data_IF_166977469803
#
_entry.id   IF_166977469803
#
_cell.length_a   1.000
_cell.length_b   1.000
_cell.length_c   1.000
_cell.angle_alpha   90.00
_cell.angle_beta   90.00
_cell.angle_gamma   90.00
#
_symmetry.space_group_name_H-M   'P 1'
#
loop_
_entity.id
_entity.type
_entity.pdbx_description
1 polymer ?
#
# COMPACT_ATOMS: atom_id res chain seq x y z
N UNK A 1 -28.56 39.83 -2.36
CA UNK A 1 -29.64 38.69 -1.96
C UNK A 1 -28.68 37.49 -3.26
N UNK A 2 -29.06 36.15 -2.86
CA UNK A 2 -28.25 35.30 -3.89
C UNK A 2 -29.59 34.58 -4.70
N UNK A 3 -29.14 34.79 -5.84
CA UNK A 3 -29.95 34.17 -6.50
C UNK A 3 -29.77 32.47 -6.68
N UNK A 4 -30.82 31.73 -6.48
CA UNK A 4 -30.50 30.20 -6.11
C UNK A 4 -31.53 29.56 -7.18
N UNK A 5 -30.65 29.05 -8.49
CA UNK A 5 -31.21 28.48 -9.33
C UNK A 5 -31.82 26.95 -9.34
N UNK A 6 -33.27 26.80 -9.31
CA UNK A 6 -33.43 25.42 -9.33
C UNK A 6 -32.92 24.42 -10.34
N UNK A 7 -32.14 23.89 -9.42
CA UNK A 7 -31.32 22.77 -10.37
C UNK A 7 -31.67 21.19 -10.31
N UNK A 8 -31.15 20.19 -10.80
CA UNK A 8 -31.30 18.62 -10.88
C UNK A 8 -30.82 18.54 -9.52
N UNK A 9 -31.33 17.08 -9.14
CA UNK A 9 -30.88 16.47 -7.42
C UNK A 9 -29.52 16.47 -7.29
N UNK A 10 -29.03 16.25 -8.57
CA UNK A 10 -26.55 16.39 -8.65
C UNK A 10 -26.39 17.62 -8.92
N UNK A 11 -26.91 18.19 -8.67
CA UNK A 11 -26.57 19.96 -8.92
C UNK A 11 -26.81 20.42 -7.87
N UNK A 12 -25.57 21.13 -7.33
CA UNK A 12 -25.90 22.69 -6.43
C UNK A 12 -25.88 23.92 -7.00
N UNK A 13 -26.84 24.94 -6.98
CA UNK A 13 -27.01 26.44 -7.44
C UNK A 13 -26.15 26.78 -5.78
N UNK A 14 -25.14 28.12 -6.10
CA UNK A 14 -24.74 28.53 -5.35
C UNK A 14 -24.65 30.01 -5.84
N UNK A 15 -24.40 31.09 -4.76
CA UNK A 15 -23.58 32.54 -5.25
C UNK A 15 -22.28 32.22 -6.77
N UNK A 16 -21.96 31.70 -6.69
CA UNK A 16 -20.50 31.46 -7.65
C UNK A 16 -20.48 30.36 -8.79
N UNK A 17 -21.97 30.00 -9.05
CA UNK A 17 -22.47 29.28 -10.41
C UNK A 17 -23.29 28.14 -9.42
N UNK A 18 -23.10 27.51 -11.09
CA UNK A 18 -23.82 25.97 -10.63
C UNK A 18 -22.84 25.21 -10.94
N UNK A 19 -23.14 23.99 -10.13
CA UNK A 19 -21.82 22.32 -10.64
C UNK A 19 -22.35 21.40 -9.30
N UNK A 20 -21.53 20.48 -9.75
CA UNK A 20 -22.14 19.07 -8.52
C UNK A 20 -22.31 18.98 -7.53
N UNK A 21 -23.19 19.06 -6.96
CA UNK A 21 -23.54 18.80 -5.34
C UNK A 21 -22.31 17.83 -4.64
N UNK A 22 -22.18 18.32 -3.52
CA UNK A 22 -21.42 17.82 -2.73
C UNK A 22 -20.92 16.26 -2.90
N UNK A 23 -22.43 15.47 -2.44
CA UNK A 23 -22.64 14.34 -2.42
C UNK A 23 -22.56 13.42 -3.41
N UNK A 24 -22.14 14.27 -4.99
CA UNK A 24 -22.10 13.33 -6.39
C UNK A 24 -19.96 13.56 -6.52
N UNK A 25 -19.40 14.29 -5.77
CA UNK A 25 -17.92 14.47 -6.03
C UNK A 25 -17.52 13.12 -5.21
N UNK A 26 -16.22 12.56 -5.62
CA UNK A 26 -15.17 11.62 -5.13
C UNK A 26 -14.94 12.50 -4.09
N UNK A 27 -15.05 11.17 -3.02
CA UNK A 27 -14.37 11.69 -1.59
C UNK A 27 -14.04 10.40 -0.65
N UNK A 28 -12.90 10.80 -0.16
CA UNK A 28 -12.31 9.59 0.45
C UNK A 28 -13.01 8.79 1.90
N UNK A 29 -13.81 8.20 1.80
CA UNK A 29 -14.60 7.10 2.12
C UNK A 29 -13.91 6.36 3.41
N UNK A 30 -12.48 6.34 3.39
CA UNK A 30 -11.91 5.70 4.32
C UNK A 30 -10.81 5.63 4.51
N UNK A 31 -9.50 6.03 5.33
CA UNK A 31 -8.55 5.98 5.10
C UNK A 31 -7.55 5.38 6.30
N UNK A 32 -6.30 4.67 6.01
CA UNK A 32 -5.40 4.01 7.28
C UNK A 32 -4.16 4.27 7.07
N UNK A 33 -3.06 4.60 7.83
CA UNK A 33 -2.26 5.20 7.87
C UNK A 33 -1.36 4.13 9.04
N UNK A 34 -0.68 3.52 8.51
CA UNK A 34 -0.12 2.22 9.07
C UNK A 34 1.91 2.45 9.48
N UNK A 35 2.77 2.72 10.10
CA UNK A 35 3.85 2.66 10.05
C UNK A 35 4.64 1.21 10.51
N UNK A 36 5.60 1.12 9.91
CA UNK A 36 6.08 -0.03 9.98
C UNK A 36 6.60 -0.65 11.87
N UNK A 37 6.50 -1.91 11.96
CA UNK A 37 7.30 -2.12 13.08
C UNK A 37 7.99 -2.49 13.26
N UNK A 38 9.03 -3.54 12.29
CA UNK A 38 10.73 -3.72 12.18
C UNK A 38 11.54 -2.67 11.43
N UNK A 39 11.44 -1.77 11.52
CA UNK A 39 12.34 -0.82 10.50
C UNK A 39 13.70 -0.86 11.41
N UNK A 40 14.89 -1.15 10.66
CA UNK A 40 16.06 -1.12 11.63
C UNK A 40 16.93 -2.32 11.18
N UNK A 41 17.63 -2.65 11.59
CA UNK A 41 18.36 -3.85 11.82
C UNK A 41 17.67 -4.94 11.37
N UNK A 42 18.17 -5.65 10.48
CA UNK A 42 17.56 -7.14 10.19
C UNK A 42 18.24 -8.43 10.37
N UNK A 43 18.00 -9.58 10.72
CA UNK A 43 18.24 -11.00 10.99
C UNK A 43 17.58 -11.53 9.41
N UNK A 44 18.36 -12.81 9.47
CA UNK A 44 18.03 -13.86 8.12
C UNK A 44 16.47 -14.29 8.33
N UNK A 45 15.75 -13.88 6.95
CA UNK A 45 14.25 -14.41 7.28
C UNK A 45 14.35 -15.08 6.23
N UNK A 46 14.54 -16.48 6.04
CA UNK A 46 13.78 -17.78 5.12
C UNK A 46 12.56 -17.26 4.37
N UNK A 47 11.82 -17.00 5.23
CA UNK A 47 10.16 -17.21 5.18
C UNK A 47 9.94 -15.64 5.33
N UNK A 48 8.94 -15.21 4.35
CA UNK A 48 8.78 -13.71 4.29
C UNK A 48 7.87 -13.34 6.15
N UNK A 49 8.93 -12.27 6.39
CA UNK A 49 8.17 -11.41 8.00
C UNK A 49 7.01 -10.38 7.37
N UNK A 50 5.97 -9.85 7.65
CA UNK A 50 5.58 -8.74 7.74
C UNK A 50 6.25 -7.55 8.71
N UNK A 51 6.72 -6.52 8.19
CA UNK A 51 6.82 -5.43 8.74
C UNK A 51 5.73 -4.22 8.88
N UNK A 52 4.70 -4.20 7.43
CA UNK A 52 3.45 -3.60 7.80
C UNK A 52 2.54 -4.67 7.37
N UNK A 53 1.34 -4.43 8.27
CA UNK A 53 0.81 -5.09 8.03
C UNK A 53 -0.88 -4.04 8.13
N UNK A 54 -1.79 -4.00 7.32
CA UNK A 54 -3.10 -2.85 7.39
C UNK A 54 -4.01 -3.38 6.60
N UNK A 55 -5.04 -2.93 7.11
CA UNK A 55 -6.38 -3.07 7.01
C UNK A 55 -7.45 -2.02 6.95
N UNK A 56 -8.51 -2.47 6.06
CA UNK A 56 -9.29 -1.18 5.67
C UNK A 56 -10.40 -1.52 5.40
N UNK A 57 -11.33 -1.33 6.23
CA UNK A 57 -12.96 -1.70 5.70
C UNK A 57 -13.34 -0.64 6.03
N UNK A 58 -14.68 -0.65 5.21
CA UNK A 58 -15.98 0.44 4.37
C UNK A 58 -17.01 -0.35 4.41
N UNK A 59 -18.13 -0.01 4.49
CA UNK A 59 -18.82 -0.19 4.40
C UNK A 59 -20.09 0.84 3.17
N UNK A 60 -21.05 0.93 2.76
CA UNK A 60 -21.85 1.37 1.57
C UNK A 60 -23.14 1.22 2.68
N UNK A 61 -23.26 2.10 3.43
CA UNK A 61 -24.66 2.91 3.94
C UNK A 61 -24.79 3.91 3.34
N UNK A 62 -25.19 4.06 2.05
CA UNK A 62 -25.71 5.31 1.52
C UNK A 62 -27.16 4.46 0.49
N UNK A 63 -28.02 5.09 -0.14
CA UNK A 63 -29.09 4.15 -0.73
C UNK A 63 -28.77 4.26 -2.59
N UNK A 64 -27.22 4.62 -2.61
CA UNK A 64 -26.63 4.43 -4.34
C UNK A 64 -25.60 3.87 -4.11
N UNK A 65 -25.47 2.94 -5.26
CA UNK A 65 -23.93 2.57 -5.26
C UNK A 65 -23.33 3.47 -5.70
N UNK A 66 -21.75 3.07 -5.71
CA UNK A 66 -20.48 4.01 -5.39
C UNK A 66 -19.44 3.20 -5.77
N UNK A 67 -18.98 3.76 -6.90
CA UNK A 67 -17.44 3.06 -7.72
C UNK A 67 -16.53 3.65 -6.50
N UNK A 68 -15.74 2.50 -6.29
CA UNK A 68 -14.76 2.89 -5.55
C UNK A 68 -13.39 2.35 -6.13
N UNK A 69 -12.35 3.19 -5.68
CA UNK A 69 -10.90 3.36 -5.97
C UNK A 69 -10.11 3.81 -4.94
N UNK A 70 -9.03 2.44 -4.47
CA UNK A 70 -7.81 2.51 -3.79
C UNK A 70 -7.05 3.46 -4.09
N UNK A 71 -6.16 4.36 -3.54
CA UNK A 71 -5.39 4.73 -3.43
C UNK A 71 -4.11 4.53 -2.09
N UNK A 72 -2.84 3.61 -2.73
CA UNK A 72 -2.16 3.06 -2.33
C UNK A 72 -0.71 4.09 -2.01
N UNK A 73 -0.01 5.03 -1.03
CA UNK A 73 1.20 5.18 -1.13
C UNK A 73 1.76 4.70 -0.22
N UNK A 74 3.27 5.01 -0.69
CA UNK A 74 4.21 3.92 0.02
C UNK A 74 5.33 5.00 0.03
N UNK A 75 5.86 5.26 1.63
CA UNK A 75 7.34 5.63 1.85
C UNK A 75 8.10 5.04 0.83
N UNK A 76 9.26 5.54 0.91
CA UNK A 76 10.35 5.79 0.43
C UNK A 76 10.53 4.01 0.92
N UNK A 77 11.12 3.54 -0.44
CA UNK A 77 12.21 2.05 0.89
C UNK A 77 13.47 1.71 1.12
N UNK A 78 14.09 1.70 1.85
CA UNK A 78 15.36 1.51 1.51
C UNK A 78 16.14 -0.07 2.55
N UNK A 79 17.43 -0.35 1.95
CA UNK A 79 17.50 -1.30 2.10
C UNK A 79 19.28 -1.10 2.12
N UNK A 80 20.35 -1.34 2.97
CA UNK A 80 21.92 -1.53 3.20
C UNK A 80 21.85 -2.97 3.27
N UNK A 81 22.70 -3.44 1.83
CA UNK A 81 22.94 -5.08 2.17
C UNK A 81 24.27 -5.15 2.70
N UNK A 82 24.60 -5.87 3.12
CA UNK A 82 25.79 -6.58 3.30
C UNK A 82 26.64 -7.72 2.33
N UNK A 83 27.37 -8.01 1.97
CA UNK A 83 28.12 -8.84 1.64
C UNK A 83 28.27 -10.15 2.31
N UNK A 84 27.65 -11.37 2.14
CA UNK A 84 27.09 -11.71 0.71
C UNK A 84 25.73 -12.21 1.11
N UNK A 85 25.16 -10.81 0.99
CA UNK A 85 23.22 -11.22 1.68
C UNK A 85 22.36 -10.63 0.11
N UNK A 86 21.26 -11.22 0.17
CA UNK A 86 19.90 -10.62 -0.49
C UNK A 86 19.14 -10.52 0.26
N UNK A 87 18.16 -9.48 -0.26
CA UNK A 87 17.39 -8.94 0.61
C UNK A 87 16.20 -8.51 -0.38
N UNK A 88 15.00 -8.80 -0.22
CA UNK A 88 13.69 -8.91 -0.67
C UNK A 88 12.93 -8.03 0.34
N UNK A 89 11.96 -6.74 -0.02
CA UNK A 89 11.40 -6.34 0.36
C UNK A 89 9.69 -6.05 -0.45
N UNK A 90 8.61 -6.73 -0.26
CA UNK A 90 7.64 -7.16 -1.38
C UNK A 90 6.53 -6.77 -0.54
N UNK A 91 5.81 -5.67 -1.25
CA UNK A 91 4.49 -5.29 -1.15
C UNK A 91 3.38 -5.90 -1.94
N UNK A 92 2.72 -6.07 -1.13
CA UNK A 92 1.56 -6.56 -1.66
C UNK A 92 0.18 -6.10 -0.82
N UNK A 93 -0.98 -6.54 -1.95
CA UNK A 93 -2.42 -6.04 -1.90
C UNK A 93 -3.13 -6.50 -2.18
N UNK A 94 -4.57 -6.66 -1.69
CA UNK A 94 -5.71 -7.47 -2.34
C UNK A 94 -7.02 -6.80 -1.33
N UNK A 95 -7.90 -6.83 -2.17
CA UNK A 95 -9.39 -6.68 -1.97
C UNK A 95 -10.71 -7.73 -2.56
N UNK A 96 -11.66 -7.42 -1.41
CA UNK A 96 -12.98 -8.06 -1.85
C UNK A 96 -14.08 -7.66 -1.57
N UNK A 97 -15.28 -7.35 -2.16
CA UNK A 97 -16.42 -6.77 -2.10
C UNK A 97 -17.35 -7.49 -1.78
N UNK A 98 -18.05 -7.31 -0.59
CA UNK A 98 -19.78 -8.31 -0.62
C UNK A 98 -20.12 -8.20 0.62
N UNK A 99 -21.10 -8.73 0.88
CA UNK A 99 -22.03 -8.39 2.18
C UNK A 99 -21.14 -8.73 3.14
N UNK A 100 -20.47 -9.38 3.34
CA UNK A 100 -19.54 -9.85 4.33
C UNK A 100 -17.96 -9.98 3.80
N UNK A 101 -17.15 -9.34 3.09
CA UNK A 101 -16.32 -9.53 2.36
C UNK A 101 -15.14 -9.94 3.21
N UNK A 102 -14.14 -10.82 3.02
CA UNK A 102 -13.05 -11.22 3.25
C UNK A 102 -11.56 -11.29 2.58
N UNK A 103 -10.64 -10.22 2.33
CA UNK A 103 -9.47 -10.41 1.24
C UNK A 103 -8.71 -10.95 1.94
N UNK A 104 -8.35 -11.92 1.01
CA UNK A 104 -6.90 -13.01 1.13
C UNK A 104 -6.17 -12.15 1.77
N UNK A 105 -5.30 -12.78 2.77
CA UNK A 105 -3.51 -11.90 2.84
C UNK A 105 -2.93 -12.18 1.72
N UNK A 106 -2.21 -10.84 1.33
CA UNK A 106 -1.36 -10.98 0.28
C UNK A 106 -0.27 -11.36 0.47
N UNK A 107 0.11 -12.24 -0.19
CA UNK A 107 1.59 -13.33 -0.21
C UNK A 107 2.01 -13.15 -1.25
N UNK A 108 1.95 -12.82 -2.42
CA UNK A 108 2.72 -12.69 -3.55
C UNK A 108 2.94 -11.13 -3.69
N UNK A 109 3.67 -10.67 -4.48
CA UNK A 109 4.88 -8.86 -4.45
C UNK A 109 4.38 -8.73 -5.53
N UNK A 110 3.37 -7.63 -5.73
CA UNK A 110 2.94 -6.79 -6.56
C UNK A 110 3.79 -5.80 -7.58
N UNK A 111 4.58 -5.28 -6.10
CA UNK A 111 5.97 -4.33 -6.25
C UNK A 111 6.72 -4.42 -5.29
N UNK A 112 7.66 -3.37 -5.26
CA UNK A 112 9.39 -3.74 -4.43
C UNK A 112 10.32 -3.91 -4.34
N UNK A 113 11.33 -3.34 -3.60
CA UNK A 113 12.23 -3.63 -4.06
C UNK A 113 13.39 -4.82 -3.37
N UNK A 114 14.19 -5.27 -4.00
CA UNK A 114 15.16 -6.21 -3.50
C UNK A 114 16.99 -5.56 -4.38
N UNK A 115 17.93 -5.74 -3.33
CA UNK A 115 19.10 -5.78 -3.17
C UNK A 115 20.07 -6.79 -3.05
N UNK A 116 21.04 -7.25 -4.18
CA UNK A 116 21.94 -8.79 -3.49
C UNK A 116 23.22 -7.88 -4.22
N UNK A 117 23.85 -8.35 -2.68
CA UNK A 117 25.65 -7.75 -3.07
C UNK A 117 26.33 -9.21 -2.85
N UNK A 118 27.19 -9.12 -4.20
CA UNK A 118 28.26 -10.19 -3.54
C UNK A 118 29.36 -10.23 -4.65
N UNK A 119 30.30 -9.70 -3.50
CA UNK A 119 31.61 -9.58 -3.68
C UNK A 119 32.43 -10.74 -3.51
N UNK A 120 32.28 -11.28 -2.23
CA UNK A 120 33.13 -12.79 -2.34
C UNK A 120 32.08 -13.92 -2.60
N UNK A 121 33.41 -14.68 -3.89
CA UNK A 121 32.82 -15.87 -4.22
C UNK A 121 32.58 -16.90 -3.67
N UNK A 122 31.86 -17.42 -3.55
CA UNK A 122 31.24 -18.59 -2.75
C UNK A 122 32.08 -19.86 -2.31
N UNK A 123 33.32 -19.83 -3.16
CA UNK A 123 34.52 -20.68 -2.66
C UNK A 123 35.62 -19.71 -1.38
N UNK A 124 35.14 -18.59 -1.42
CA UNK A 124 36.67 -18.23 -0.24
C UNK A 124 35.47 -18.42 1.01
N UNK A 125 36.24 -18.51 2.09
CA UNK A 125 35.82 -18.73 3.39
C UNK A 125 35.34 -16.83 4.03
N UNK A 126 36.93 -16.30 3.73
CA UNK A 126 36.64 -15.36 4.54
C UNK A 126 36.16 -13.99 3.54
N UNK A 127 35.09 -13.45 4.28
CA UNK A 127 34.23 -12.35 3.90
C UNK A 127 34.61 -11.18 3.72
N UNK A 128 34.86 -10.58 1.90
CA UNK A 128 34.96 -9.26 1.55
C UNK A 128 33.95 -8.09 2.57
N UNK A 129 34.42 -7.48 3.04
CA UNK A 129 33.47 -5.68 3.30
C UNK A 129 32.86 -5.76 2.25
N UNK A 130 31.42 -4.92 2.07
CA UNK A 130 31.27 -4.65 1.55
C UNK A 130 29.78 -4.35 1.46
N UNK A 131 29.31 -3.09 1.31
CA UNK A 131 27.61 -2.05 1.67
C UNK A 131 27.66 -2.21 0.02
N UNK A 132 25.98 -1.99 0.11
CA UNK A 132 25.23 -1.57 -0.99
C UNK A 132 24.00 -1.13 -0.44
N UNK A 133 24.32 0.94 -0.70
CA UNK A 133 23.00 1.10 -0.29
C UNK A 133 21.84 1.38 -1.22
N UNK A 134 20.48 0.96 -1.45
CA UNK A 134 19.96 0.74 -2.09
C UNK A 134 18.70 1.69 -1.63
N UNK A 135 17.85 2.55 -2.17
CA UNK A 135 16.63 3.72 -1.87
C UNK A 135 15.64 3.45 -2.90
N UNK A 136 14.54 3.08 -2.77
CA UNK A 136 13.33 3.60 -3.93
C UNK A 136 12.48 4.41 -3.33
N UNK A 137 12.29 5.63 -4.55
CA UNK A 137 11.85 6.42 -3.85
C UNK A 137 10.07 6.33 -3.33
N UNK A 138 9.49 7.25 -2.99
CA UNK A 138 8.01 7.17 -2.46
C UNK A 138 7.06 6.78 -3.72
N UNK A 139 6.51 6.19 -3.63
CA UNK A 139 4.86 5.98 -4.79
C UNK A 139 4.17 5.64 -4.82
N UNK A 140 2.65 6.24 -5.25
CA UNK A 140 1.56 6.24 -5.33
C UNK A 140 0.90 5.34 -6.51
N UNK A 141 -0.20 4.42 -5.71
CA UNK A 141 -0.66 3.67 -6.87
C UNK A 141 -2.15 3.55 -6.77
N UNK A 142 -2.85 3.77 -7.92
CA UNK A 142 -4.36 3.50 -7.48
C UNK A 142 -4.56 2.37 -8.26
N UNK A 143 -5.85 1.37 -7.48
CA UNK A 143 -6.19 0.37 -8.01
C UNK A 143 -7.39 0.62 -7.94
N UNK A 144 -8.19 -0.33 -9.06
CA UNK A 144 -9.76 0.26 -9.63
C UNK A 144 -10.61 -0.93 -8.70
N UNK A 145 -11.10 -0.25 -7.59
CA UNK A 145 -12.23 -1.93 -6.86
C UNK A 145 -13.28 -2.05 -7.45
N UNK A 146 -14.13 -1.26 -8.28
CA UNK A 146 -15.61 -1.30 -8.76
C UNK A 146 -16.43 -0.89 -8.09
N UNK A 147 -17.63 -1.63 -8.24
CA UNK A 147 -18.75 -0.88 -7.73
C UNK A 147 -19.25 -2.06 -6.32
N UNK A 148 -19.78 -1.02 -5.28
CA UNK A 148 -20.19 -1.74 -4.13
C UNK A 148 -21.73 -1.07 -4.13
N UNK A 149 -22.41 -1.94 -3.86
CA UNK A 149 -23.54 -1.61 -3.92
C UNK A 149 -24.11 -1.20 -2.23
N UNK A 150 -25.26 -0.77 -1.95
CA UNK A 150 -25.95 -0.23 -0.90
C UNK A 150 -26.00 -1.58 -0.28
N UNK A 151 -25.50 -1.32 1.35
CA UNK A 151 -25.76 -2.54 2.09
C UNK A 151 -24.16 -3.70 2.15
N UNK A 152 -23.48 -3.63 0.68
CA UNK A 152 -22.03 -4.33 0.76
C UNK A 152 -21.15 -3.46 1.34
N UNK A 153 -19.86 -4.12 1.89
CA UNK A 153 -18.91 -3.57 2.29
C UNK A 153 -17.61 -3.86 1.76
N UNK A 154 -16.55 -3.28 1.82
CA UNK A 154 -15.09 -3.72 0.68
C UNK A 154 -14.14 -3.78 2.13
N UNK A 155 -13.29 -4.95 1.72
CA UNK A 155 -12.31 -5.04 2.59
C UNK A 155 -10.88 -5.25 1.84
N UNK A 156 -10.35 -4.18 2.71
CA UNK A 156 -8.89 -4.73 1.49
C UNK A 156 -7.80 -4.49 2.52
N UNK A 157 -7.14 -5.34 2.12
CA UNK A 157 -5.50 -5.82 2.80
C UNK A 157 -4.15 -5.38 2.14
N UNK A 158 -2.94 -4.93 3.23
CA UNK A 158 -2.07 -4.27 2.32
C UNK A 158 -0.90 -4.89 3.64
N UNK A 159 0.32 -5.86 2.43
CA UNK A 159 1.15 -6.38 3.83
C UNK A 159 2.85 -5.61 2.92
N UNK A 160 3.40 -5.14 3.76
CA UNK A 160 5.01 -5.18 3.51
C UNK A 160 5.97 -6.52 3.84
N UNK A 161 6.09 -7.50 3.13
CA UNK A 161 6.97 -8.30 3.78
C UNK A 161 8.27 -8.40 3.23
N UNK A 162 9.20 -8.49 3.91
CA UNK A 162 10.42 -8.91 4.31
C UNK A 162 11.04 -10.29 3.89
N UNK A 163 12.21 -10.79 2.82
CA UNK A 163 12.51 -12.00 3.16
C UNK A 163 14.25 -11.58 2.73
N UNK A 164 15.19 -13.14 2.97
CA UNK A 164 16.03 -13.33 2.39
C UNK A 164 16.27 -14.20 1.66
N UNK A 165 15.81 -14.39 0.30
CA UNK A 165 15.81 -15.12 -0.22
C UNK A 165 17.54 -15.69 -0.99
N UNK A 166 17.82 -17.17 -0.89
CA UNK A 166 19.22 -17.48 -0.27
C UNK A 166 20.23 -16.90 0.12
N UNK A 167 21.75 -16.58 -0.28
CA UNK A 167 22.83 -17.21 0.50
C UNK A 167 22.52 -16.11 2.05
N UNK A 168 22.92 -16.39 2.63
CA UNK A 168 22.99 -15.45 4.00
C UNK A 168 24.24 -16.13 4.93
N UNK A 169 25.45 -15.24 4.91
CA UNK A 169 26.36 -14.80 5.98
C UNK A 169 26.57 -13.59 6.33
N UNK A 170 26.66 -13.67 7.88
CA UNK A 170 26.57 -12.51 8.93
C UNK A 170 28.34 -12.47 9.21
N UNK A 171 29.26 -11.50 8.90
CA UNK A 171 30.14 -10.83 9.07
C UNK A 171 30.51 -10.29 10.30
N UNK A 172 31.18 -10.05 11.11
CA UNK A 172 30.93 -9.98 12.63
C UNK A 172 30.65 -8.38 12.82
N UNK A 173 30.75 -7.62 11.64
CA UNK A 173 30.71 -5.87 11.67
C UNK A 173 29.33 -5.93 10.70
N UNK A 174 28.26 -7.00 9.95
CA UNK A 174 27.39 -6.65 9.00
C UNK A 174 26.35 -5.35 9.72
N UNK A 175 26.15 -4.67 8.67
CA UNK A 175 25.44 -3.87 8.70
C UNK A 175 24.52 -3.65 7.61
N UNK A 176 23.10 -4.45 8.02
CA UNK A 176 22.48 -5.01 7.54
C UNK A 176 21.02 -3.90 7.82
N UNK A 177 20.08 -3.26 6.80
CA UNK A 177 19.46 -2.57 7.54
C UNK A 177 17.54 -3.07 6.49
N UNK A 178 16.60 -2.60 6.99
CA UNK A 178 15.58 -2.31 5.89
C UNK A 178 14.79 -1.92 6.65
N UNK A 179 14.02 -0.92 6.04
CA UNK A 179 13.30 0.00 6.36
C UNK A 179 11.63 0.37 5.06
N UNK A 180 10.56 -0.11 5.82
CA UNK A 180 9.49 0.35 4.93
C UNK A 180 9.12 1.85 5.36
N UNK A 181 8.98 2.25 6.36
CA UNK A 181 8.60 3.73 7.39
C UNK A 181 7.08 3.37 7.42
N UNK A 182 6.31 3.93 6.52
CA UNK A 182 4.99 3.65 6.37
C UNK A 182 3.93 3.46 5.07
N UNK A 183 2.91 3.01 5.15
CA UNK A 183 1.86 3.03 3.85
C UNK A 183 0.56 3.82 4.63
N UNK A 184 -0.12 4.55 3.79
CA UNK A 184 -1.15 5.47 3.67
C UNK A 184 -2.06 4.81 2.70
N UNK A 185 -3.17 4.03 2.85
CA UNK A 185 -4.58 3.60 2.05
C UNK A 185 -5.53 4.73 2.12
N UNK A 186 -6.11 4.41 0.91
CA UNK A 186 -6.76 6.13 0.97
C UNK A 186 -8.03 5.41 0.16
N UNK A 187 -9.25 4.83 0.51
CA UNK A 187 -10.62 4.31 -0.47
C UNK A 187 -11.49 5.94 -0.75
N UNK A 188 -11.04 5.47 -2.13
CA UNK A 188 -12.14 6.86 -2.82
C UNK A 188 -12.99 6.55 -3.23
N UNK A 189 -14.57 7.07 -2.76
CA UNK A 189 -15.87 6.86 -3.38
C UNK A 189 -16.51 7.57 -4.00
N UNK A 190 -17.00 7.38 -5.07
CA UNK A 190 -17.90 8.26 -6.05
C UNK A 190 -19.28 7.77 -6.54
N UNK A 191 -20.20 8.45 -6.38
CA UNK A 191 -22.07 7.49 -7.02
C UNK A 191 -21.68 7.09 -8.16
N UNK A 192 -21.55 5.99 -8.35
CA UNK A 192 -21.54 5.17 -10.09
C UNK A 192 -23.21 5.40 -10.88
N UNK A 193 -24.86 6.46 -10.36
CA UNK A 193 -25.40 6.77 -10.91
C UNK A 193 -25.04 7.73 -12.10
N UNK A 194 -24.32 7.26 -13.61
CA UNK A 194 -24.93 8.26 -14.29
C UNK A 194 -26.33 8.89 -14.52
N UNK A 195 -26.73 10.14 -14.58
CA UNK A 195 -28.14 9.88 -14.88
C UNK A 195 -28.55 9.29 -16.57
#
# INVERSE_FOLDING_TARGET
MSITICTASWMQSSPTGTGFADAWRPRVVAERFVTSTKDGDVQQAPDPVPFIDAELTWTNTGKTRQRARLGTQRAPRQIVAANPNMYVLNDGISWDVGLSPNAPAPYAGDDGIACRLQITPFAVNQIYYGRLFRGWPDSLRYDEIGTVLPGQSVHIRYRALYSTPGQWRAPNQALQTVRAYWVRLRLWAEPEATP
#
